data_IF_549866036327
#
_entry.id   IF_549866036327
#
_cell.length_a   1.000
_cell.length_b   1.000
_cell.length_c   1.000
_cell.angle_alpha   90.00
_cell.angle_beta   90.00
_cell.angle_gamma   90.00
#
_symmetry.space_group_name_H-M   'P 1'
#
loop_
_entity.id
_entity.type
_entity.pdbx_description
1 polymer ?
#
# COMPACT_ATOMS: atom_id res chain seq x y z
N UNK A 1 -5.87 8.55 -35.68
CA UNK A 1 -5.14 9.81 -35.42
C UNK A 1 -4.50 9.48 -33.96
N UNK A 2 -3.04 10.03 -33.72
CA UNK A 2 -2.53 9.68 -32.36
C UNK A 2 -3.07 11.13 -31.72
N UNK A 3 -3.76 11.18 -30.46
CA UNK A 3 -4.01 12.14 -29.59
C UNK A 3 -2.48 12.32 -28.86
N UNK A 4 -2.82 13.89 -28.79
CA UNK A 4 -1.66 14.43 -28.26
C UNK A 4 -1.39 14.99 -27.10
N UNK A 5 -0.49 15.00 -25.69
CA UNK A 5 -1.10 15.03 -24.78
C UNK A 5 0.61 16.36 -24.16
N UNK A 6 0.56 16.92 -23.26
CA UNK A 6 1.30 17.67 -22.80
C UNK A 6 2.16 16.32 -21.91
N UNK A 7 1.42 15.79 -20.87
CA UNK A 7 2.41 14.90 -19.96
C UNK A 7 1.46 13.22 -20.14
N UNK A 8 2.14 12.65 -20.26
CA UNK A 8 2.07 10.83 -19.79
C UNK A 8 2.40 10.29 -18.60
N UNK A 9 1.49 10.28 -17.65
CA UNK A 9 1.70 9.36 -16.44
C UNK A 9 1.44 7.85 -16.75
N UNK A 10 2.08 7.31 -16.43
CA UNK A 10 1.88 5.54 -16.98
C UNK A 10 2.11 4.67 -15.61
N UNK A 11 0.84 3.99 -14.61
CA UNK A 11 0.54 3.31 -14.08
C UNK A 11 -0.35 4.50 -13.04
N UNK A 12 -1.67 3.86 -12.46
CA UNK A 12 -2.25 5.02 -11.81
C UNK A 12 -2.54 4.09 -10.13
N UNK A 13 -1.02 4.06 -9.52
CA UNK A 13 -1.03 4.13 -8.20
C UNK A 13 -1.08 4.81 -7.11
N UNK A 14 -0.88 5.31 -6.24
CA UNK A 14 -1.47 6.84 -5.43
C UNK A 14 0.07 7.30 -5.89
N UNK A 15 1.36 7.34 -6.10
CA UNK A 15 2.28 8.03 -6.71
C UNK A 15 1.45 8.09 -8.21
N UNK A 16 1.32 7.70 -9.04
CA UNK A 16 0.80 8.00 -10.57
C UNK A 16 -0.29 9.13 -10.85
N UNK A 17 -1.43 8.49 -9.41
CA UNK A 17 -2.70 9.93 -9.59
C UNK A 17 -2.56 11.20 -9.13
N UNK A 18 -1.25 10.90 -8.12
CA UNK A 18 -1.15 12.60 -7.38
C UNK A 18 -0.21 13.12 -8.30
N UNK A 19 0.21 12.20 -9.11
CA UNK A 19 1.46 13.33 -10.20
C UNK A 19 0.50 13.56 -10.89
N UNK A 20 -0.60 12.71 -11.62
CA UNK A 20 -1.50 13.32 -12.92
C UNK A 20 -2.24 14.40 -12.40
N UNK A 21 -3.06 14.16 -11.29
CA UNK A 21 -3.58 15.26 -10.70
C UNK A 21 -2.90 16.81 -10.28
N UNK A 22 -1.68 16.52 -10.03
CA UNK A 22 -0.95 18.08 -10.05
C UNK A 22 -0.44 18.48 -11.14
N UNK A 23 -0.48 17.78 -12.28
CA UNK A 23 0.06 18.03 -13.22
C UNK A 23 -1.09 19.19 -14.06
N UNK A 24 -2.34 17.94 -13.94
CA UNK A 24 -3.92 18.50 -14.41
C UNK A 24 -4.09 20.02 -13.68
N UNK A 25 -4.09 19.87 -12.81
CA UNK A 25 -4.42 20.80 -11.53
C UNK A 25 -3.34 22.31 -12.19
N UNK A 26 -2.20 22.40 -12.27
CA UNK A 26 -1.64 22.88 -13.19
C UNK A 26 -1.58 23.61 -14.69
N UNK A 27 -2.37 23.23 -15.29
CA UNK A 27 -3.23 23.28 -16.73
C UNK A 27 -2.63 22.53 -18.06
N UNK A 28 -1.80 21.52 -17.76
CA UNK A 28 -1.64 20.62 -18.76
C UNK A 28 -2.67 19.56 -19.17
N UNK A 29 -2.24 19.47 -20.68
CA UNK A 29 -3.07 18.15 -21.14
C UNK A 29 -2.50 16.62 -20.75
N UNK A 30 -3.04 16.06 -19.73
CA UNK A 30 -2.64 14.64 -19.21
C UNK A 30 -3.36 13.65 -19.31
N UNK A 31 -2.49 12.37 -20.00
CA UNK A 31 -3.36 10.86 -19.98
C UNK A 31 -2.23 10.40 -18.77
N UNK A 32 -2.95 9.46 -18.39
CA UNK A 32 -3.45 8.47 -17.12
C UNK A 32 -3.34 7.63 -17.64
N UNK A 33 -2.55 6.55 -17.84
CA UNK A 33 -2.58 5.32 -18.20
C UNK A 33 -2.27 3.94 -17.22
N UNK A 34 -3.31 2.97 -16.99
CA UNK A 34 -2.96 1.97 -15.88
C UNK A 34 -3.70 0.48 -16.90
N UNK A 35 -3.03 -0.03 -16.72
CA UNK A 35 -3.51 -1.77 -16.87
C UNK A 35 -4.80 -2.57 -16.84
N UNK A 36 -4.61 -2.07 -15.42
CA UNK A 36 -6.18 -2.51 -14.31
C UNK A 36 -7.20 -1.82 -14.83
N UNK A 37 -8.50 -2.37 -14.87
CA UNK A 37 -9.55 -2.22 -15.33
C UNK A 37 -10.32 -1.22 -14.18
N UNK A 38 -10.08 -1.94 -13.11
CA UNK A 38 -10.65 -0.87 -11.57
C UNK A 38 -9.67 -0.37 -11.24
N UNK A 39 -9.38 1.00 -11.18
CA UNK A 39 -8.80 2.03 -9.94
C UNK A 39 -8.66 2.35 -8.90
N UNK A 40 -9.76 1.86 -8.56
CA UNK A 40 -10.22 1.47 -7.21
C UNK A 40 -10.29 0.50 -6.49
N UNK A 41 -9.37 -0.68 -7.08
CA UNK A 41 -9.14 -1.74 -6.41
C UNK A 41 -7.93 -1.76 -6.11
N UNK A 42 -7.25 -1.50 -4.74
CA UNK A 42 -5.93 -1.74 -4.27
C UNK A 42 -5.97 -3.03 -4.01
N UNK A 43 -5.83 -4.06 -4.97
CA UNK A 43 -5.23 -5.36 -5.17
C UNK A 43 -3.66 -5.38 -4.40
N UNK A 44 -2.75 -4.46 -4.70
CA UNK A 44 -1.68 -4.66 -4.44
C UNK A 44 -1.35 -4.21 -3.23
N UNK A 45 -1.02 -5.34 -2.12
CA UNK A 45 -0.52 -4.79 -1.15
C UNK A 45 1.11 -3.98 -0.96
N UNK A 46 0.64 -2.25 -0.74
CA UNK A 46 2.51 -1.77 -0.53
C UNK A 46 2.48 -2.45 0.64
N UNK A 47 3.83 -2.02 1.09
CA UNK A 47 4.77 -2.59 1.72
C UNK A 47 4.33 -1.16 3.38
N UNK A 48 3.88 -0.46 2.72
CA UNK A 48 3.16 0.91 3.71
C UNK A 48 1.49 0.56 3.98
N UNK A 49 1.05 -0.83 3.89
CA UNK A 49 -0.11 -1.18 4.21
C UNK A 49 -0.71 -0.78 5.77
N UNK A 50 -0.87 0.85 6.29
CA UNK A 50 -0.73 1.02 7.38
C UNK A 50 0.36 0.17 8.50
N UNK A 51 1.41 1.25 8.64
CA UNK A 51 2.69 1.48 9.19
C UNK A 51 3.43 -0.32 9.64
N UNK A 52 4.34 -0.26 8.76
CA UNK A 52 5.18 -1.97 8.90
C UNK A 52 5.21 -1.99 10.51
N UNK A 53 4.57 -3.49 10.91
CA UNK A 53 5.09 -3.90 12.31
C UNK A 53 6.30 -4.09 12.06
N UNK A 54 7.79 -4.03 11.94
CA UNK A 54 8.92 -3.68 11.74
C UNK A 54 9.83 -2.44 12.31
N UNK A 55 8.76 -1.30 12.03
CA UNK A 55 9.36 0.30 12.39
C UNK A 55 8.30 0.91 13.48
N UNK A 56 9.18 1.53 13.99
CA UNK A 56 8.57 2.60 14.97
C UNK A 56 8.07 4.15 14.18
N UNK A 57 7.27 4.11 13.82
CA UNK A 57 6.58 5.01 12.49
C UNK A 57 5.97 5.83 13.61
N UNK A 58 6.37 7.02 14.00
CA UNK A 58 5.74 7.81 14.82
C UNK A 58 5.78 7.64 16.22
N UNK A 59 7.13 6.94 16.45
CA UNK A 59 7.18 6.22 17.98
C UNK A 59 6.07 5.53 18.30
N UNK A 60 5.27 5.06 17.67
CA UNK A 60 4.11 3.49 18.06
C UNK A 60 4.22 2.66 16.87
N UNK A 61 3.92 1.49 17.40
CA UNK A 61 3.63 0.25 16.96
C UNK A 61 2.72 -0.08 16.80
N UNK A 62 1.66 -0.04 16.09
CA UNK A 62 0.02 0.15 16.18
C UNK A 62 -0.07 -1.23 16.24
N UNK A 63 -1.04 -2.21 16.66
CA UNK A 63 -1.95 -3.58 16.51
C UNK A 63 -2.95 -3.76 16.61
N UNK A 64 -3.45 -4.57 15.51
CA UNK A 64 -4.77 -5.09 14.94
C UNK A 64 -5.27 -5.62 16.17
N UNK A 65 -6.41 -5.29 17.08
CA UNK A 65 -7.06 -6.27 17.88
C UNK A 65 -8.26 -7.02 16.43
N UNK A 66 -8.58 -8.25 15.94
CA UNK A 66 -9.23 -8.24 15.53
C UNK A 66 -10.38 -8.56 15.88
N UNK A 67 -10.40 -8.90 17.73
CA UNK A 67 -11.46 -9.70 18.60
C UNK A 67 -12.20 -8.68 18.21
N UNK A 68 -12.09 -7.46 18.48
CA UNK A 68 -13.14 -6.02 18.81
C UNK A 68 -12.92 -4.74 17.84
N UNK A 69 -11.77 -5.91 16.03
CA UNK A 69 -12.52 -4.86 15.45
C UNK A 69 -11.47 -3.26 15.28
N UNK A 70 -10.32 -3.24 15.91
CA UNK A 70 -10.01 -1.89 16.20
C UNK A 70 -8.31 -1.99 15.79
N UNK A 71 -7.90 -0.70 15.43
CA UNK A 71 -6.64 -0.65 15.05
C UNK A 71 -6.06 0.31 16.56
N UNK A 72 -5.17 0.05 17.45
CA UNK A 72 -4.73 0.12 18.81
C UNK A 72 -3.28 1.23 18.52
N UNK A 73 -3.20 2.35 18.78
CA UNK A 73 -2.17 2.89 19.22
C UNK A 73 -1.49 3.43 20.06
N UNK A 74 -0.67 2.43 20.95
CA UNK A 74 -0.52 2.05 22.74
C UNK A 74 0.44 3.45 23.08
N UNK A 75 1.15 4.13 22.20
CA UNK A 75 1.87 4.86 22.57
C UNK A 75 1.19 6.22 22.53
N UNK A 76 0.13 6.46 22.10
CA UNK A 76 -0.49 7.60 21.74
C UNK A 76 -2.14 7.33 22.41
N UNK A 77 -2.31 6.59 23.13
CA UNK A 77 -3.34 6.60 23.69
C UNK A 77 -4.68 6.08 23.22
N UNK A 78 -4.87 6.12 22.15
CA UNK A 78 -6.29 5.96 21.26
C UNK A 78 -6.31 4.49 20.35
N UNK A 79 -7.61 4.73 20.20
CA UNK A 79 -7.92 3.51 19.29
C UNK A 79 -9.00 3.79 18.25
N UNK A 80 -9.05 3.44 16.86
CA UNK A 80 -10.39 3.52 15.91
C UNK A 80 -10.63 2.17 15.79
N UNK A 81 -11.94 2.24 15.58
CA UNK A 81 -12.70 1.29 14.92
C UNK A 81 -12.49 1.16 13.70
N UNK A 82 -11.73 -0.19 13.58
CA UNK A 82 -11.75 -0.21 12.04
C UNK A 82 -12.38 -2.00 11.16
N UNK A 83 -13.50 -1.68 10.70
CA UNK A 83 -14.50 -2.94 10.15
C UNK A 83 -14.18 -3.16 8.73
N UNK A 84 -13.01 -2.45 7.81
CA UNK A 84 -12.56 -3.12 6.45
C UNK A 84 -11.78 -4.20 6.33
N UNK A 85 -11.67 -4.62 5.47
CA UNK A 85 -10.80 -5.90 5.06
C UNK A 85 -9.64 -5.92 5.71
N UNK A 86 -9.10 -6.86 6.13
CA UNK A 86 -7.44 -7.87 6.32
C UNK A 86 -6.83 -8.79 6.28
N UNK A 87 -6.02 -9.07 5.54
CA UNK A 87 -4.99 -10.52 6.10
C UNK A 87 -4.40 -10.41 6.87
N UNK A 88 -3.66 -11.67 7.02
CA UNK A 88 -2.42 -12.02 8.03
C UNK A 88 -1.53 -12.30 7.42
N UNK A 89 -0.27 -11.47 7.13
CA UNK A 89 0.82 -12.03 6.76
C UNK A 89 1.65 -12.97 7.43
N UNK A 90 2.10 -14.02 7.28
CA UNK A 90 2.93 -14.87 7.58
C UNK A 90 3.97 -14.61 7.74
N UNK A 91 4.22 -14.65 7.05
CA UNK A 91 5.91 -14.83 5.98
C UNK A 91 6.31 -13.76 4.71
N UNK A 92 7.42 -13.29 5.13
CA UNK A 92 7.45 -12.14 3.98
C UNK A 92 9.17 -13.39 3.47
N UNK A 93 9.28 -13.23 1.69
CA UNK A 93 10.39 -13.75 1.59
C UNK A 93 11.46 -12.62 0.53
N UNK A 94 12.52 -12.47 1.12
CA UNK A 94 13.15 -11.57 0.24
C UNK A 94 14.23 -12.56 -1.07
N UNK A 95 14.45 -11.85 -2.23
CA UNK A 95 15.04 -13.26 -3.77
C UNK A 95 16.17 -11.92 -3.83
N UNK A 96 17.17 -12.45 -3.78
CA UNK A 96 18.52 -11.85 -4.43
C UNK A 96 18.41 -12.27 -6.03
N UNK A 97 18.65 -11.69 -7.02
CA UNK A 97 19.01 -11.98 -8.09
C UNK A 97 19.95 -13.36 -8.97
N UNK A 98 20.59 -13.46 -7.84
CA UNK A 98 21.30 -15.06 -7.77
C UNK A 98 20.20 -15.83 -7.27
N UNK A 99 18.92 -15.94 -6.66
CA UNK A 99 18.38 -17.05 -6.33
C UNK A 99 18.83 -17.16 -4.75
N UNK A 100 19.14 -16.63 -4.30
CA UNK A 100 19.45 -17.00 -2.46
C UNK A 100 18.03 -16.41 -2.26
N UNK A 101 17.37 -16.94 -1.45
CA UNK A 101 16.32 -16.65 -0.08
C UNK A 101 16.06 -16.42 0.64
N UNK A 102 16.02 -15.38 1.48
CA UNK A 102 15.92 -14.84 3.21
C UNK A 102 14.35 -14.79 3.15
N UNK A 103 14.17 -15.74 4.10
CA UNK A 103 12.99 -15.86 4.62
C UNK A 103 12.23 -15.49 6.33
N UNK A 104 11.42 -14.62 6.24
CA UNK A 104 11.16 -13.71 7.78
C UNK A 104 9.46 -14.37 7.91
N UNK A 105 9.50 -14.94 9.15
CA UNK A 105 8.29 -15.33 9.71
C UNK A 105 8.24 -17.10 9.04
N UNK A 106 6.89 -17.82 9.93
CA UNK A 106 6.43 -18.79 9.95
C UNK A 106 5.52 -19.14 8.88
N UNK A 107 5.33 -19.81 7.83
CA UNK A 107 3.86 -20.03 6.94
C UNK A 107 3.45 -21.46 7.52
N UNK A 108 3.81 -22.21 8.85
CA UNK A 108 2.77 -23.41 9.21
C UNK A 108 2.03 -22.65 10.02
N UNK A 109 2.05 -21.26 10.47
CA UNK A 109 0.82 -20.69 11.12
C UNK A 109 0.08 -20.12 9.95
N UNK A 110 0.09 -20.15 8.96
CA UNK A 110 -1.07 -19.48 7.73
C UNK A 110 -2.11 -20.66 7.81
N UNK A 111 -2.17 -21.93 8.37
CA UNK A 111 -2.85 -22.93 8.76
C UNK A 111 -4.10 -22.79 9.26
#
# INVERSE_FOLDING_TARGET
MSKKYDVIVVGAGPAGMVAAKAAGENGFNVALLERKPNLTLMDRACAQTLDSPLEYLHLDLYRCNTRDKRLCFPAHGFSVKYDGPYRNSYASWAYSPGGNKIQMGNTEEQK
#
